data_IF_693102819651
#
_entry.id   IF_693102819651
#
_cell.length_a   1.000
_cell.length_b   1.000
_cell.length_c   1.000
_cell.angle_alpha   90.00
_cell.angle_beta   90.00
_cell.angle_gamma   90.00
#
_symmetry.space_group_name_H-M   'P 1'
#
loop_
_entity.id
_entity.type
_entity.pdbx_description
1 polymer ?
#
# COMPACT_ATOMS: atom_id res chain seq x y z
N UNK A 1 34.98 7.50 3.87
CA UNK A 1 34.06 6.69 4.74
C UNK A 1 33.09 8.07 5.30
N UNK A 2 33.61 9.23 5.92
CA UNK A 2 32.59 9.88 6.60
C UNK A 2 31.66 10.37 5.54
N UNK A 3 32.11 10.48 3.96
CA UNK A 3 31.11 11.16 3.11
C UNK A 3 30.02 10.32 2.92
N UNK A 4 29.86 8.68 2.66
CA UNK A 4 29.30 7.67 2.73
C UNK A 4 28.29 8.09 3.95
N UNK A 5 28.35 7.84 5.45
CA UNK A 5 27.97 8.39 6.18
C UNK A 5 26.78 9.31 6.56
N UNK A 6 27.16 10.36 5.62
CA UNK A 6 26.77 11.47 5.67
C UNK A 6 25.57 11.98 4.46
N UNK A 7 25.90 10.69 3.12
CA UNK A 7 25.16 10.80 2.54
C UNK A 7 23.80 9.47 2.76
N UNK A 8 23.69 8.47 3.33
CA UNK A 8 23.06 7.85 4.19
C UNK A 8 22.17 8.31 5.02
N UNK A 9 22.68 9.22 6.21
CA UNK A 9 21.75 9.67 7.32
C UNK A 9 21.13 11.03 6.00
N UNK A 10 21.32 11.82 5.78
CA UNK A 10 20.44 12.67 4.26
C UNK A 10 19.49 12.10 3.65
N UNK A 11 19.86 11.14 3.12
CA UNK A 11 18.91 9.95 2.39
C UNK A 11 17.81 9.77 3.38
N UNK A 12 18.26 9.25 4.92
CA UNK A 12 17.25 9.05 5.61
C UNK A 12 16.27 9.74 6.01
N UNK A 13 16.86 11.00 6.51
CA UNK A 13 15.96 12.65 7.20
C UNK A 13 15.27 12.99 6.13
N UNK A 14 15.64 12.58 4.71
CA UNK A 14 14.35 13.07 3.16
C UNK A 14 13.51 12.02 3.19
N UNK A 15 13.75 10.45 3.83
CA UNK A 15 11.98 9.83 3.30
C UNK A 15 10.90 9.95 4.44
N UNK A 16 11.96 10.37 5.68
CA UNK A 16 11.03 10.31 6.93
C UNK A 16 10.12 11.82 7.08
N UNK A 17 11.04 13.17 5.86
CA UNK A 17 10.34 14.15 6.19
C UNK A 17 9.34 14.35 5.02
N UNK A 18 9.34 13.41 4.19
CA UNK A 18 8.38 13.59 2.67
C UNK A 18 7.05 12.52 3.28
N UNK A 19 6.98 11.90 4.11
CA UNK A 19 5.95 10.91 4.74
C UNK A 19 5.14 11.68 5.59
N UNK A 20 5.69 12.58 6.30
CA UNK A 20 5.07 13.12 7.51
C UNK A 20 4.59 14.68 6.65
N UNK A 21 5.41 15.09 5.55
CA UNK A 21 4.98 16.42 4.83
C UNK A 21 3.63 15.81 3.85
N UNK A 22 3.86 14.66 3.01
CA UNK A 22 2.45 13.66 2.47
C UNK A 22 1.04 13.43 3.85
N UNK A 23 1.34 13.38 5.19
CA UNK A 23 0.45 13.22 5.72
C UNK A 23 -0.47 14.30 6.47
N UNK A 24 0.55 15.42 6.39
CA UNK A 24 0.30 16.90 6.67
C UNK A 24 -0.53 17.35 5.34
N UNK A 25 -0.20 17.28 4.54
CA UNK A 25 -0.84 17.85 3.08
C UNK A 25 -2.24 16.92 2.43
N UNK A 26 -2.30 15.73 2.94
CA UNK A 26 -3.52 15.15 2.39
C UNK A 26 -4.28 14.94 3.96
N UNK A 27 -3.63 15.52 4.63
CA UNK A 27 -4.63 15.57 6.35
C UNK A 27 -5.52 16.76 6.20
N UNK A 28 -4.94 18.05 5.96
CA UNK A 28 -5.39 19.27 5.43
C UNK A 28 -6.50 19.13 4.53
N UNK A 29 -5.86 18.32 3.49
CA UNK A 29 -7.41 18.02 2.24
C UNK A 29 -8.25 17.21 2.88
N UNK A 30 -8.10 16.24 3.72
CA UNK A 30 -9.31 15.31 4.25
C UNK A 30 -9.88 15.51 5.41
N UNK A 31 -10.80 16.04 5.65
CA UNK A 31 -11.56 15.96 7.01
C UNK A 31 -13.18 15.66 6.78
N UNK A 32 -13.29 14.63 5.76
CA UNK A 32 -14.62 14.23 5.14
C UNK A 32 -13.90 12.25 5.06
N UNK A 33 -14.72 11.21 5.59
CA UNK A 33 -15.18 10.33 5.05
C UNK A 33 -14.02 8.98 5.60
N UNK A 34 -13.63 8.32 6.65
CA UNK A 34 -12.48 7.75 6.82
C UNK A 34 -13.53 6.14 6.42
N UNK A 35 -13.16 5.21 5.94
CA UNK A 35 -13.29 4.03 5.45
C UNK A 35 -12.35 2.83 5.96
N UNK A 36 -12.51 3.04 7.27
CA UNK A 36 -12.01 1.94 8.57
C UNK A 36 -12.49 0.78 7.96
N UNK A 37 -11.55 0.00 7.61
CA UNK A 37 -11.37 -1.65 7.81
C UNK A 37 -10.71 -2.54 8.90
N UNK A 38 -10.95 -3.91 8.93
CA UNK A 38 -9.84 -4.26 9.83
C UNK A 38 -9.36 -5.83 9.03
N UNK A 39 -8.49 -6.02 9.42
CA UNK A 39 -7.62 -7.32 9.48
C UNK A 39 -7.27 -7.81 10.50
N UNK A 40 -6.90 -9.41 10.55
CA UNK A 40 -6.17 -9.89 11.69
C UNK A 40 -5.34 -10.85 10.74
N UNK A 41 -3.57 -10.54 11.33
CA UNK A 41 -2.63 -11.27 10.66
C UNK A 41 -2.16 -11.64 11.51
N UNK A 42 -1.88 -13.46 11.56
CA UNK A 42 -0.91 -14.28 12.54
C UNK A 42 0.78 -14.23 11.68
N UNK A 43 1.28 -13.87 12.12
CA UNK A 43 2.92 -13.89 11.60
C UNK A 43 4.13 -14.30 12.23
N UNK A 44 4.09 -14.99 13.56
CA UNK A 44 5.12 -15.63 14.56
C UNK A 44 4.80 -14.44 15.74
N UNK A 45 5.49 -13.75 16.21
CA UNK A 45 5.71 -13.22 17.29
C UNK A 45 5.44 -11.91 17.42
N UNK A 46 4.17 -11.11 17.69
CA UNK A 46 3.38 -10.40 17.38
C UNK A 46 4.05 -8.84 17.65
N UNK A 47 4.88 -8.92 18.32
CA UNK A 47 5.77 -7.73 18.93
C UNK A 47 6.35 -7.11 17.75
N UNK A 48 7.04 -7.64 16.89
CA UNK A 48 7.86 -7.58 15.13
C UNK A 48 6.68 -6.94 14.82
N UNK A 49 5.37 -7.29 14.41
CA UNK A 49 4.25 -7.20 13.84
C UNK A 49 4.26 -6.20 14.25
N UNK A 50 3.86 -6.23 14.94
CA UNK A 50 3.00 -4.67 15.70
C UNK A 50 3.39 -3.48 15.11
N UNK A 51 4.86 -3.88 15.46
CA UNK A 51 6.23 -2.89 15.28
C UNK A 51 6.01 -2.12 14.06
N UNK A 52 6.24 -3.16 13.16
CA UNK A 52 6.27 -3.42 11.58
C UNK A 52 4.65 -2.44 10.94
N UNK A 53 4.03 -2.74 11.71
CA UNK A 53 2.35 -2.59 10.43
C UNK A 53 2.24 -1.35 11.55
N UNK A 54 2.72 -0.75 13.04
CA UNK A 54 2.78 0.67 13.20
C UNK A 54 3.32 1.95 12.01
N UNK A 55 4.15 1.63 11.63
CA UNK A 55 5.05 2.54 10.36
C UNK A 55 4.16 2.89 9.11
N UNK A 56 3.29 1.48 8.70
CA UNK A 56 2.69 1.86 7.30
C UNK A 56 1.17 2.72 7.49
N UNK A 57 1.62 3.65 6.38
CA UNK A 57 0.90 4.95 5.96
C UNK A 57 -0.82 4.29 6.01
N UNK A 58 -1.56 4.91 5.97
CA UNK A 58 -2.84 4.99 6.25
C UNK A 58 -3.44 3.75 7.44
N UNK A 59 -2.35 3.12 8.26
CA UNK A 59 -2.67 2.09 9.52
C UNK A 59 -3.17 3.17 10.35
N UNK A 60 -4.16 3.24 11.05
CA UNK A 60 -5.19 3.72 12.25
C UNK A 60 -5.06 3.61 13.34
N UNK A 61 -4.78 1.82 13.87
CA UNK A 61 -4.45 1.22 15.15
C UNK A 61 -4.31 0.28 15.04
N UNK A 62 -3.69 -0.61 15.84
CA UNK A 62 -3.11 -2.15 15.86
C UNK A 62 -3.04 -2.65 17.54
N UNK A 63 -3.08 -3.93 17.31
CA UNK A 63 -3.15 -4.71 18.62
C UNK A 63 -3.05 -5.62 18.94
N UNK A 64 -2.60 -6.22 19.38
CA UNK A 64 -1.66 -7.63 19.79
C UNK A 64 -3.02 -9.04 20.78
N UNK A 65 -3.09 -9.75 20.19
CA UNK A 65 -3.37 -10.90 20.95
C UNK A 65 -3.64 -12.13 20.34
N UNK A 66 -4.98 -13.30 20.70
CA UNK A 66 -4.82 -14.47 20.41
C UNK A 66 -6.35 -14.51 19.25
N UNK A 67 -5.67 -15.29 18.15
CA UNK A 67 -7.37 -15.33 17.24
C UNK A 67 -7.29 -17.36 17.35
N UNK A 68 -8.84 -17.36 17.17
CA UNK A 68 -8.94 -19.09 16.25
C UNK A 68 -8.30 -19.55 16.91
N UNK A 69 -8.29 -19.95 18.22
CA UNK A 69 -8.17 -21.25 19.47
C UNK A 69 -9.49 -22.08 19.27
N UNK A 70 -9.84 -22.46 20.57
CA UNK A 70 -10.51 -23.43 21.02
C UNK A 70 -11.34 -23.39 21.71
N UNK A 71 -11.08 -21.90 22.59
CA UNK A 71 -11.88 -21.24 23.85
C UNK A 71 -11.90 -19.77 23.44
N UNK A 72 -12.72 -19.32 24.54
CA UNK A 72 -13.16 -17.96 23.93
C UNK A 72 -12.31 -16.96 24.99
N UNK A 73 -11.78 -17.05 25.56
CA UNK A 73 -10.66 -16.34 26.54
C UNK A 73 -9.36 -17.64 26.47
N UNK A 74 -8.39 -16.61 26.59
CA UNK A 74 -6.87 -17.45 26.63
C UNK A 74 -5.96 -16.10 27.35
N UNK A 75 -4.87 -16.65 27.73
CA UNK A 75 -3.91 -15.47 28.09
C UNK A 75 -2.46 -16.12 27.59
N UNK A 76 -1.38 -15.13 27.89
CA UNK A 76 0.04 -15.98 27.65
C UNK A 76 0.37 -17.32 27.86
N UNK A 77 -0.25 -17.51 28.97
CA UNK A 77 0.36 -18.94 29.72
C UNK A 77 -0.34 -20.06 29.50
N UNK A 78 -1.91 -19.88 28.98
CA UNK A 78 -2.72 -20.91 28.38
C UNK A 78 -2.33 -20.88 26.74
N UNK A 79 -1.60 -20.32 26.40
CA UNK A 79 -1.32 -20.31 24.68
C UNK A 79 -1.33 -21.73 23.87
N UNK A 80 -0.39 -22.32 24.78
CA UNK A 80 -0.25 -23.76 24.05
C UNK A 80 -1.45 -24.89 24.55
N UNK A 81 -2.54 -24.59 25.18
CA UNK A 81 -3.66 -25.46 25.87
C UNK A 81 -4.41 -24.84 24.90
N UNK A 82 -4.69 -23.14 24.45
CA UNK A 82 -5.95 -22.98 23.66
C UNK A 82 -5.91 -23.07 21.94
N UNK A 83 -4.87 -23.54 21.64
CA UNK A 83 -4.35 -23.51 20.37
C UNK A 83 -4.72 -22.19 19.91
N UNK A 84 -4.72 -20.91 20.30
CA UNK A 84 -4.81 -19.46 19.59
C UNK A 84 -3.61 -19.65 18.93
N UNK A 85 -3.88 -18.48 17.93
CA UNK A 85 -2.95 -17.84 17.30
C UNK A 85 -2.23 -16.64 17.59
N UNK A 86 -0.72 -16.17 18.21
CA UNK A 86 -0.41 -14.98 17.94
C UNK A 86 -0.80 -13.87 17.16
N UNK A 87 -1.87 -13.13 16.98
CA UNK A 87 -2.25 -12.64 15.94
C UNK A 87 -1.86 -11.15 16.14
N UNK A 88 -2.28 -10.00 15.34
CA UNK A 88 -2.19 -8.65 15.18
C UNK A 88 -3.90 -7.82 14.35
N UNK A 89 -4.62 -6.93 15.51
CA UNK A 89 -5.79 -6.46 14.83
C UNK A 89 -4.96 -5.53 14.10
N UNK A 90 -5.24 -5.22 13.07
CA UNK A 90 -5.25 -4.04 12.19
C UNK A 90 -5.84 -3.63 11.38
N UNK A 91 -6.28 -2.38 12.20
CA UNK A 91 -7.43 -0.93 11.92
C UNK A 91 -6.56 -0.17 10.68
N UNK A 92 -7.43 -0.24 9.19
CA UNK A 92 -6.65 0.92 8.51
C UNK A 92 -7.78 1.52 7.67
N UNK A 93 -7.42 3.28 7.04
CA UNK A 93 -8.41 3.85 6.51
C UNK A 93 -7.90 3.16 4.67
N UNK A 94 -9.26 1.49 4.14
CA UNK A 94 -8.96 2.04 2.79
C UNK A 94 -9.11 2.77 1.59
N UNK A 95 -9.10 4.38 2.32
CA UNK A 95 -8.97 5.06 0.97
C UNK A 95 -7.43 5.44 1.25
N UNK A 96 -6.99 5.16 1.95
CA UNK A 96 -5.22 5.57 1.92
C UNK A 96 -4.76 4.03 1.87
N UNK A 97 -4.95 3.34 2.29
CA UNK A 97 -3.92 1.66 1.90
C UNK A 97 -4.74 0.44 1.40
N UNK A 98 -4.52 0.23 0.72
CA UNK A 98 -5.25 -1.23 -0.15
C UNK A 98 -4.96 -2.34 0.74
N UNK A 99 -5.97 -3.23 1.17
CA UNK A 99 -5.97 -4.53 1.87
C UNK A 99 -4.75 -5.23 1.26
N UNK A 100 -4.53 -4.98 -0.25
CA UNK A 100 -3.69 -5.55 -1.31
C UNK A 100 -2.41 -5.11 -0.34
N UNK A 101 -2.23 -4.74 -0.05
CA UNK A 101 -1.02 -3.84 0.33
C UNK A 101 -0.71 -3.77 1.69
N UNK A 102 -1.39 -3.86 2.68
CA UNK A 102 -1.55 -4.49 3.90
C UNK A 102 -0.90 -6.37 3.92
N UNK A 103 -1.67 -7.00 3.03
CA UNK A 103 -1.17 -8.59 2.52
C UNK A 103 0.24 -8.05 1.88
N UNK A 104 0.68 -7.26 1.16
CA UNK A 104 1.53 -7.75 0.79
C UNK A 104 3.17 -7.54 1.40
N UNK A 105 2.75 -6.39 2.12
CA UNK A 105 3.31 -6.06 3.74
C UNK A 105 3.54 -7.24 4.93
N UNK A 106 2.43 -7.83 4.76
CA UNK A 106 2.23 -9.48 5.69
C UNK A 106 3.59 -10.18 5.45
N UNK A 107 3.33 -10.71 3.55
CA UNK A 107 4.08 -10.95 3.36
C UNK A 107 5.70 -11.20 3.04
N UNK A 108 5.82 -9.46 3.45
CA UNK A 108 7.29 -9.13 3.39
C UNK A 108 8.02 -9.75 4.55
N UNK A 109 7.27 -9.54 5.78
CA UNK A 109 8.00 -10.15 7.05
C UNK A 109 7.57 -10.99 7.55
N UNK A 110 7.15 -12.82 6.92
CA UNK A 110 7.04 -13.88 7.11
C UNK A 110 7.66 -14.61 6.34
N UNK A 111 8.16 -15.73 6.71
CA UNK A 111 7.98 -17.10 6.04
C UNK A 111 6.99 -18.05 5.96
N UNK A 112 6.11 -17.63 4.81
CA UNK A 112 5.03 -18.59 4.20
C UNK A 112 4.66 -19.44 3.91
N UNK A 113 5.82 -20.15 3.82
CA UNK A 113 6.09 -22.01 3.56
C UNK A 113 6.55 -22.48 5.03
N UNK A 114 6.95 -21.53 6.03
CA UNK A 114 7.50 -22.13 7.44
C UNK A 114 5.93 -22.57 8.01
N UNK A 115 6.15 -23.84 8.39
CA UNK A 115 4.44 -24.25 9.00
C UNK A 115 4.83 -24.71 10.73
N UNK A 116 3.94 -23.69 11.49
CA UNK A 116 4.19 -23.68 12.90
C UNK A 116 5.60 -22.97 13.33
N UNK A 117 6.48 -22.10 12.60
CA UNK A 117 7.29 -21.39 12.86
C UNK A 117 7.36 -20.14 12.21
N UNK A 118 8.17 -19.35 12.40
CA UNK A 118 9.10 -17.84 12.43
C UNK A 118 9.62 -17.49 12.78
N UNK A 119 11.18 -17.28 12.41
CA UNK A 119 12.51 -16.92 13.09
C UNK A 119 12.71 -18.07 13.84
N UNK A 120 13.18 -17.83 15.34
CA UNK A 120 13.41 -18.64 15.93
C UNK A 120 11.99 -19.41 17.06
N UNK A 121 10.58 -18.46 16.76
CA UNK A 121 9.45 -18.74 17.53
C UNK A 121 8.84 -20.36 16.72
N UNK A 122 8.81 -21.00 17.37
CA UNK A 122 8.46 -22.30 17.43
C UNK A 122 7.03 -22.92 18.01
N UNK A 123 5.90 -23.08 17.25
CA UNK A 123 4.97 -23.82 18.38
C UNK A 123 3.91 -22.83 17.20
N UNK A 124 2.70 -23.65 17.67
CA UNK A 124 1.19 -23.44 16.97
C UNK A 124 0.96 -22.12 17.03
N UNK A 125 1.28 -21.35 17.97
CA UNK A 125 0.84 -20.04 18.54
C UNK A 125 1.87 -19.16 17.39
N UNK A 126 2.48 -19.40 17.37
CA UNK A 126 3.37 -18.81 16.05
C UNK A 126 2.82 -19.46 14.43
N UNK A 127 1.99 -19.89 14.04
CA UNK A 127 1.84 -20.22 12.77
C UNK A 127 1.21 -18.95 12.10
N UNK A 128 0.96 -18.99 10.53
CA UNK A 128 1.23 -17.80 9.83
C UNK A 128 -0.14 -17.96 9.44
N UNK A 129 -1.08 -17.15 9.30
CA UNK A 129 -2.57 -16.90 8.99
C UNK A 129 -3.13 -15.43 8.86
N UNK A 130 -4.01 -15.17 7.91
CA UNK A 130 -5.24 -14.38 7.43
C UNK A 130 -6.59 -14.63 8.00
N UNK A 131 -6.78 -13.87 9.14
CA UNK A 131 -8.30 -14.16 9.33
C UNK A 131 -8.97 -12.78 9.48
N UNK A 132 -10.04 -12.49 8.38
CA UNK A 132 -10.74 -11.83 7.43
C UNK A 132 -12.25 -12.10 8.51
N UNK A 133 -12.70 -10.46 8.95
CA UNK A 133 -14.47 -10.52 9.37
C UNK A 133 -15.10 -10.18 8.16
N UNK A 134 -15.00 -9.49 6.97
CA UNK A 134 -15.69 -9.10 5.93
C UNK A 134 -15.43 -10.37 4.74
N UNK A 135 -17.11 -10.92 4.44
CA UNK A 135 -16.34 -11.79 3.39
C UNK A 135 -16.32 -11.15 1.81
N UNK A 136 -16.16 -9.60 1.82
CA UNK A 136 -16.17 -9.01 1.22
C UNK A 136 -14.44 -8.85 0.53
N UNK A 137 -13.93 -9.16 1.61
CA UNK A 137 -12.33 -9.13 1.41
C UNK A 137 -11.82 -10.17 0.98
N UNK A 138 -12.37 -11.22 0.98
CA UNK A 138 -12.31 -13.01 0.76
C UNK A 138 -11.84 -13.20 -0.71
N UNK A 139 -12.38 -12.17 -1.92
CA UNK A 139 -11.86 -12.15 -3.44
C UNK A 139 -10.27 -11.45 -3.57
N UNK A 140 -9.83 -10.30 -2.41
CA UNK A 140 -8.92 -9.96 -2.72
C UNK A 140 -7.61 -10.48 -2.41
N UNK A 141 -8.07 -11.56 -1.07
CA UNK A 141 -7.15 -12.34 -0.15
C UNK A 141 -6.75 -13.30 -1.22
N UNK A 142 -7.85 -14.07 -1.60
CA UNK A 142 -7.49 -15.17 -2.56
C UNK A 142 -6.72 -15.10 -3.80
N UNK A 143 -7.13 -14.00 -4.44
CA UNK A 143 -6.18 -13.48 -5.88
C UNK A 143 -5.15 -13.34 -5.00
N UNK A 144 -4.62 -12.62 -3.95
CA UNK A 144 -3.51 -12.49 -3.20
C UNK A 144 -2.99 -13.47 -3.52
N UNK A 145 -3.21 -14.61 -2.32
CA UNK A 145 -2.55 -15.79 -2.72
C UNK A 145 -2.35 -16.70 -3.73
N UNK A 146 -2.93 -16.74 -4.58
CA UNK A 146 -2.41 -17.07 -5.80
C UNK A 146 -1.46 -16.81 -6.50
N UNK A 147 -1.45 -15.49 -6.32
CA UNK A 147 0.01 -14.62 -7.23
C UNK A 147 1.40 -14.86 -5.95
N UNK A 148 0.80 -14.59 -4.84
CA UNK A 148 2.32 -15.26 -4.01
C UNK A 148 2.41 -16.41 -4.34
N UNK A 149 1.62 -17.73 -4.18
CA UNK A 149 2.36 -19.19 -4.15
C UNK A 149 3.13 -19.12 -5.86
N UNK A 150 3.07 -18.16 -6.59
CA UNK A 150 3.84 -17.91 -7.75
C UNK A 150 5.25 -18.11 -7.65
N UNK A 151 5.52 -16.86 -6.29
CA UNK A 151 6.82 -17.04 -6.07
C UNK A 151 7.71 -17.50 -5.29
N UNK A 152 6.90 -19.15 -4.51
CA UNK A 152 7.53 -19.88 -4.13
C UNK A 152 7.54 -21.07 -4.88
N UNK A 153 8.22 -22.03 -4.55
CA UNK A 153 8.14 -23.42 -4.90
C UNK A 153 7.36 -24.33 -4.11
N UNK A 154 7.54 -24.20 -2.61
CA UNK A 154 7.23 -24.72 -1.52
C UNK A 154 5.64 -23.94 -1.53
N UNK A 155 4.61 -25.52 -0.87
CA UNK A 155 3.57 -24.64 -1.15
C UNK A 155 3.09 -23.69 0.38
N UNK A 156 2.87 -22.45 0.47
CA UNK A 156 2.26 -21.87 1.29
C UNK A 156 1.53 -22.30 2.17
N UNK A 157 1.95 -22.38 3.24
CA UNK A 157 1.02 -23.14 4.31
C UNK A 157 0.26 -21.90 5.48
N UNK A 158 0.24 -20.45 5.25
CA UNK A 158 -0.73 -19.59 5.92
C UNK A 158 -1.93 -19.72 5.46
N UNK A 159 -2.81 -19.99 6.27
CA UNK A 159 -4.50 -20.16 7.06
C UNK A 159 -4.90 -18.71 6.48
N UNK A 160 -6.09 -19.25 5.56
CA UNK A 160 -6.99 -18.06 5.43
C UNK A 160 -8.40 -18.61 5.71
N UNK A 161 -8.82 -17.67 6.66
CA UNK A 161 -10.26 -18.28 7.56
C UNK A 161 -11.27 -16.95 8.11
N UNK A 162 -12.22 -17.22 8.35
CA UNK A 162 -12.98 -16.15 9.19
C UNK A 162 -12.44 -15.72 10.36
N UNK A 163 -12.33 -14.84 10.81
CA UNK A 163 -12.27 -14.88 12.28
C UNK A 163 -13.30 -15.40 13.14
N UNK A 164 -12.83 -16.19 14.07
CA UNK A 164 -14.22 -16.53 15.26
C UNK A 164 -13.66 -16.08 16.31
N UNK A 165 -12.71 -15.90 16.88
CA UNK A 165 -12.59 -14.88 18.51
C UNK A 165 -11.20 -14.43 18.04
N UNK A 166 -10.92 -12.96 18.79
CA UNK A 166 -9.78 -12.71 19.09
C UNK A 166 -9.69 -11.82 20.76
N UNK A 167 -9.08 -12.97 21.56
CA UNK A 167 -8.87 -12.24 23.02
C UNK A 167 -7.40 -11.51 22.76
N UNK A 168 -7.83 -10.26 23.25
CA UNK A 168 -7.13 -9.14 23.38
C UNK A 168 -5.76 -9.32 24.50
N UNK A 169 -4.85 -9.31 23.85
CA UNK A 169 -3.51 -9.45 24.81
C UNK A 169 -3.22 -8.94 25.69
N UNK A 170 -2.22 -9.24 27.05
CA UNK A 170 -2.16 -8.43 28.41
C UNK A 170 -1.14 -7.24 28.07
N UNK A 171 -2.09 -5.84 28.44
CA UNK A 171 -0.92 -4.51 28.59
C UNK A 171 0.30 -4.16 28.53
N UNK A 172 1.03 -5.25 28.80
CA UNK A 172 2.62 -5.45 28.59
C UNK A 172 3.57 -6.23 27.43
N UNK A 173 2.17 -6.68 26.63
CA UNK A 173 2.49 -6.83 25.50
C UNK A 173 1.90 -6.06 24.25
N UNK A 174 1.35 -4.87 24.35
CA UNK A 174 0.64 -3.94 23.46
C UNK A 174 2.04 -2.98 23.22
N UNK A 175 1.97 -2.66 22.19
CA UNK A 175 3.54 -1.72 22.23
C UNK A 175 4.55 -2.12 22.85
N UNK A 176 4.93 -3.08 22.73
CA UNK A 176 6.24 -3.69 23.23
C UNK A 176 7.53 -3.13 22.45
N UNK A 177 7.64 -3.30 21.58
CA UNK A 177 8.85 -2.65 21.23
C UNK A 177 9.16 -0.58 21.14
N UNK A 178 7.78 -0.25 21.58
CA UNK A 178 7.53 1.31 21.73
C UNK A 178 8.46 1.40 22.80
N UNK A 179 7.90 0.06 24.22
CA UNK A 179 8.33 0.34 25.28
C UNK A 179 9.42 0.01 26.10
N UNK A 180 9.82 -1.14 24.76
CA UNK A 180 11.24 -2.01 25.03
C UNK A 180 12.08 -1.72 23.51
N UNK A 181 12.95 -0.93 23.10
CA UNK A 181 13.47 -0.54 21.98
C UNK A 181 14.37 -1.06 21.67
N UNK A 182 14.71 -2.21 22.60
CA UNK A 182 16.10 -3.01 22.29
C UNK A 182 15.61 -4.27 22.74
N UNK A 183 14.18 -4.57 22.40
CA UNK A 183 13.31 -5.90 22.94
C UNK A 183 13.08 -6.80 21.46
N UNK A 184 13.07 -8.37 21.89
CA UNK A 184 13.51 -8.95 21.03
C UNK A 184 12.30 -8.96 19.49
N UNK A 185 13.14 -9.00 18.45
CA UNK A 185 12.58 -8.56 17.16
C UNK A 185 13.37 -9.55 16.04
N UNK A 186 12.30 -10.29 15.64
CA UNK A 186 12.94 -10.96 14.36
C UNK A 186 13.00 -10.54 12.98
N UNK A 187 11.92 -9.79 13.10
CA UNK A 187 11.81 -8.98 11.57
C UNK A 187 12.22 -7.55 11.75
N UNK A 188 13.06 -7.16 10.41
CA UNK A 188 13.61 -6.00 10.20
C UNK A 188 12.93 -4.52 10.28
N UNK A 189 12.59 -4.14 11.03
CA UNK A 189 11.43 -3.55 10.93
C UNK A 189 11.42 -2.10 10.53
N UNK A 190 13.38 -2.13 9.53
CA UNK A 190 13.77 -0.62 8.70
C UNK A 190 12.75 -1.34 7.21
N UNK A 191 12.27 -2.74 6.74
CA UNK A 191 11.86 -2.93 6.04
C UNK A 191 10.32 -1.95 5.72
N UNK A 192 9.70 -1.51 6.70
CA UNK A 192 8.49 -0.89 6.60
C UNK A 192 8.87 0.74 5.86
N UNK A 193 9.86 1.23 5.89
CA UNK A 193 10.60 2.24 5.51
C UNK A 193 11.13 2.57 3.97
N UNK A 194 11.34 1.20 3.52
CA UNK A 194 11.79 0.58 2.05
C UNK A 194 10.74 0.25 1.31
N UNK A 195 10.81 0.42 -0.43
CA UNK A 195 10.15 0.08 -1.25
C UNK A 195 9.34 -1.73 -0.86
N UNK A 196 7.91 -1.73 -1.25
CA UNK A 196 7.61 -2.99 -0.86
C UNK A 196 7.90 -3.76 -2.45
N UNK A 197 7.57 -3.06 -3.17
CA UNK A 197 7.50 -3.59 -4.47
C UNK A 197 9.18 -3.10 -5.50
N UNK A 198 9.46 -4.29 -6.10
CA UNK A 198 10.73 -4.19 -6.77
C UNK A 198 10.64 -3.26 -7.88
N UNK A 199 10.70 -1.74 -8.04
CA UNK A 199 11.05 -0.86 -8.42
C UNK A 199 11.90 -0.60 -9.90
N UNK A 200 13.32 -1.24 -9.78
CA UNK A 200 14.43 -1.42 -10.80
C UNK A 200 13.98 -1.67 -11.94
N UNK A 201 12.66 -2.10 -12.42
CA UNK A 201 12.17 -2.92 -13.61
C UNK A 201 11.53 -1.40 -13.88
N UNK A 202 11.00 -0.32 -12.93
CA UNK A 202 10.20 0.97 -13.49
C UNK A 202 11.45 2.33 -13.68
N UNK A 203 12.28 2.12 -14.89
CA UNK A 203 13.50 2.87 -14.41
C UNK A 203 13.09 4.18 -15.31
N UNK A 204 12.92 5.32 -15.06
CA UNK A 204 12.36 6.31 -15.86
C UNK A 204 13.11 6.82 -17.15
N UNK A 205 12.87 6.88 -18.49
CA UNK A 205 13.04 7.01 -19.35
C UNK A 205 13.87 8.37 -19.29
N UNK A 206 15.04 8.11 -19.85
CA UNK A 206 16.17 9.44 -20.53
C UNK A 206 15.60 10.64 -21.37
N UNK A 207 16.43 11.68 -21.20
CA UNK A 207 15.43 12.36 -21.93
C UNK A 207 15.18 12.71 -23.46
N UNK A 208 15.93 11.58 -24.15
CA UNK A 208 16.03 11.26 -25.01
C UNK A 208 15.29 10.42 -25.89
N UNK A 209 14.71 9.33 -24.82
CA UNK A 209 13.96 8.55 -25.17
C UNK A 209 12.30 9.32 -25.16
N UNK A 210 11.91 9.78 -24.01
CA UNK A 210 11.37 10.73 -23.70
C UNK A 210 10.75 11.68 -24.98
N UNK A 211 11.79 12.32 -25.54
CA UNK A 211 11.09 13.29 -26.64
C UNK A 211 10.75 12.16 -28.01
N UNK A 212 11.45 11.46 -27.59
CA UNK A 212 11.54 10.01 -29.52
C UNK A 212 10.39 9.35 -28.99
N UNK A 213 9.70 8.82 -27.88
CA UNK A 213 8.59 7.97 -27.64
C UNK A 213 7.56 8.29 -27.14
N UNK A 214 7.56 9.79 -26.82
CA UNK A 214 6.10 10.56 -26.38
C UNK A 214 5.62 11.27 -27.42
N UNK A 215 4.44 11.76 -27.94
CA UNK A 215 3.82 13.06 -28.57
C UNK A 215 4.15 14.08 -28.15
N UNK A 216 4.22 15.16 -28.47
CA UNK A 216 4.29 16.44 -28.10
C UNK A 216 3.43 16.75 -27.23
N UNK A 217 2.34 16.43 -26.72
CA UNK A 217 1.20 16.65 -25.63
C UNK A 217 1.92 16.10 -24.68
N UNK A 218 2.14 14.36 -24.41
CA UNK A 218 2.84 14.09 -23.64
C UNK A 218 3.80 14.09 -23.12
N UNK A 219 4.89 14.81 -23.49
CA UNK A 219 5.93 15.59 -23.11
C UNK A 219 5.43 16.46 -22.57
N UNK A 220 4.82 17.71 -23.28
CA UNK A 220 4.61 19.21 -22.15
C UNK A 220 4.13 18.17 -20.91
N UNK A 221 2.90 17.90 -21.01
CA UNK A 221 2.57 17.25 -19.42
C UNK A 221 3.37 17.39 -18.34
N UNK A 222 4.30 15.83 -18.83
CA UNK A 222 4.61 14.98 -17.91
C UNK A 222 5.93 15.88 -17.73
N UNK A 223 6.56 16.85 -18.49
CA UNK A 223 7.75 17.28 -18.46
C UNK A 223 7.59 18.94 -18.17
N UNK A 224 6.76 19.37 -18.68
CA UNK A 224 6.29 20.99 -18.64
C UNK A 224 5.57 21.53 -18.10
N UNK A 225 4.91 20.47 -17.16
CA UNK A 225 3.75 20.59 -16.69
C UNK A 225 2.47 21.78 -16.93
N UNK A 226 2.49 21.00 -18.38
CA UNK A 226 1.07 21.32 -19.11
C UNK A 226 -0.11 20.42 -18.68
N UNK A 227 -1.02 20.94 -18.93
CA UNK A 227 -2.45 20.60 -18.95
C UNK A 227 -3.10 20.35 -20.36
N UNK A 228 -3.18 18.93 -20.40
CA UNK A 228 -4.15 18.80 -21.53
C UNK A 228 -5.76 19.48 -21.56
N UNK A 229 -6.13 18.92 -22.65
CA UNK A 229 -7.21 19.74 -23.24
C UNK A 229 -8.67 19.00 -21.73
N UNK A 230 -9.88 19.70 -21.63
CA UNK A 230 -10.88 18.87 -21.23
C UNK A 230 -12.00 17.66 -22.06
N UNK A 231 -12.61 16.39 -21.28
CA UNK A 231 -12.39 15.98 -22.44
C UNK A 231 -12.00 15.45 -23.60
N UNK A 232 -10.84 15.77 -23.95
CA UNK A 232 -9.85 15.09 -24.85
C UNK A 232 -8.80 14.14 -24.59
N UNK A 233 -9.13 12.91 -23.48
CA UNK A 233 -8.32 12.08 -23.31
C UNK A 233 -9.01 10.86 -23.52
N UNK A 234 -8.51 10.15 -24.12
CA UNK A 234 -9.18 8.45 -23.78
C UNK A 234 -9.76 7.83 -22.91
N UNK A 235 -8.93 8.34 -21.65
CA UNK A 235 -9.25 8.02 -20.78
C UNK A 235 -10.15 8.68 -19.50
N UNK A 236 -10.94 9.92 -20.33
CA UNK A 236 -11.69 10.52 -19.52
C UNK A 236 -12.91 9.57 -19.16
N UNK A 237 -14.04 9.07 -20.25
CA UNK A 237 -14.98 8.05 -20.39
C UNK A 237 -14.81 6.69 -20.71
N UNK A 238 -13.73 5.87 -19.68
CA UNK A 238 -12.81 4.61 -19.57
C UNK A 238 -13.31 4.29 -18.81
N UNK A 239 -13.85 3.15 -18.11
CA UNK A 239 -14.14 2.34 -17.28
C UNK A 239 -13.21 0.45 -17.48
N UNK A 240 -12.76 -0.19 -18.29
CA UNK A 240 -12.01 -0.93 -18.40
C UNK A 240 -11.26 -1.38 -17.35
N UNK A 241 -11.57 -2.72 -16.71
CA UNK A 241 -10.28 -3.31 -15.60
C UNK A 241 -8.81 -3.09 -15.76
N UNK A 242 -8.31 -2.64 -15.24
CA UNK A 242 -6.56 -2.59 -15.44
C UNK A 242 -6.22 -1.79 -14.48
N UNK A 243 -4.75 -1.37 -15.12
CA UNK A 243 -3.90 -0.15 -14.12
C UNK A 243 -3.56 0.87 -15.13
N UNK A 244 -3.34 2.03 -14.70
CA UNK A 244 -2.67 3.60 -15.22
C UNK A 244 -1.35 3.32 -15.06
N UNK A 245 -0.41 2.91 -15.36
CA UNK A 245 1.08 3.33 -15.10
C UNK A 245 1.50 4.65 -15.47
N UNK A 246 2.53 5.06 -15.28
CA UNK A 246 3.35 6.42 -15.65
C UNK A 246 3.58 5.65 -17.12
N UNK A 247 3.33 6.83 -18.28
CA UNK A 247 3.89 6.76 -19.40
C UNK A 247 5.27 6.86 -19.44
N UNK A 248 5.97 7.36 -18.40
CA UNK A 248 7.33 7.85 -18.54
C UNK A 248 8.68 6.98 -18.24
N UNK A 249 8.05 5.40 -16.69
CA UNK A 249 8.56 4.66 -16.83
C UNK A 249 7.86 3.48 -16.55
N UNK A 250 6.64 3.08 -16.63
CA UNK A 250 5.90 2.17 -16.60
C UNK A 250 5.66 1.75 -14.88
N UNK A 251 5.97 2.66 -14.27
CA UNK A 251 5.60 2.54 -12.65
C UNK A 251 3.72 2.45 -12.56
N UNK A 252 3.27 1.45 -11.70
CA UNK A 252 2.09 1.54 -11.75
C UNK A 252 1.53 2.61 -10.63
N UNK A 253 0.49 3.56 -11.21
CA UNK A 253 0.12 4.91 -10.67
C UNK A 253 -1.67 4.60 -10.01
N UNK A 254 -2.66 4.24 -10.56
CA UNK A 254 -3.93 4.43 -10.52
C UNK A 254 -4.70 2.92 -11.06
N UNK A 255 -5.06 2.51 -9.79
CA UNK A 255 -6.60 1.05 -10.62
C UNK A 255 -7.87 1.55 -10.86
N UNK A 256 -8.20 0.99 -12.06
CA UNK A 256 -9.44 0.49 -12.17
C UNK A 256 -10.32 0.99 -11.27
N UNK A 257 -10.35 -0.21 -10.14
CA UNK A 257 -11.21 -0.09 -9.45
C UNK A 257 -11.56 1.58 -8.12
N UNK A 258 -10.62 2.71 -8.34
CA UNK A 258 -10.34 3.54 -7.45
C UNK A 258 -10.95 5.09 -8.82
N UNK A 259 -11.42 4.22 -9.66
CA UNK A 259 -11.70 5.38 -11.08
C UNK A 259 -12.82 5.85 -11.15
N UNK A 260 -13.57 7.49 -11.01
CA UNK A 260 -14.35 7.68 -11.50
C UNK A 260 -14.71 8.28 -12.35
N UNK A 261 -15.98 9.03 -12.47
CA UNK A 261 -16.32 9.73 -13.44
C UNK A 261 -16.69 11.21 -12.77
N UNK A 262 -15.66 12.61 -12.45
CA UNK A 262 -16.12 13.65 -11.95
C UNK A 262 -16.53 14.50 -12.60
N UNK A 263 -16.83 14.01 -14.13
CA UNK A 263 -17.56 15.52 -15.18
C UNK A 263 -16.49 16.62 -15.50
N UNK A 264 -15.73 16.48 -14.82
CA UNK A 264 -14.65 17.44 -15.00
C UNK A 264 -13.42 17.34 -16.52
N UNK A 265 -13.78 15.97 -17.37
CA UNK A 265 -13.33 15.84 -18.34
C UNK A 265 -11.67 15.69 -18.26
N UNK A 266 -11.42 15.27 -16.84
CA UNK A 266 -10.22 14.48 -17.04
C UNK A 266 -10.21 13.35 -16.16
N UNK A 267 -9.52 12.07 -16.69
CA UNK A 267 -9.45 10.86 -15.56
C UNK A 267 -8.96 11.00 -14.26
N UNK A 268 -10.15 11.12 -13.27
CA UNK A 268 -10.28 11.02 -11.79
C UNK A 268 -10.08 9.54 -11.10
N UNK A 269 -9.37 9.74 -9.72
CA UNK A 269 -9.23 8.77 -8.89
C UNK A 269 -9.42 8.93 -7.79
N UNK A 270 -9.77 7.99 -6.74
CA UNK A 270 -10.03 8.48 -5.59
C UNK A 270 -8.28 8.43 -4.83
N UNK A 271 -7.95 7.18 -5.00
CA UNK A 271 -6.80 7.06 -4.43
C UNK A 271 -5.61 6.81 -5.19
N UNK A 272 -4.29 6.56 -5.06
CA UNK A 272 -3.08 5.78 -5.76
C UNK A 272 -3.49 4.04 -5.43
N UNK A 273 -2.54 3.67 -6.25
CA UNK A 273 -2.67 2.21 -6.13
C UNK A 273 -2.18 1.84 -5.17
N UNK A 274 -0.58 2.55 -4.92
CA UNK A 274 -0.17 2.02 -3.34
C UNK A 274 0.02 3.28 -2.91
N UNK A 275 1.22 3.31 -1.37
CA UNK A 275 1.27 4.28 -0.68
C UNK A 275 2.25 5.11 -1.38
N UNK A 276 3.46 4.43 -1.81
CA UNK A 276 4.81 4.73 -2.80
C UNK A 276 4.76 5.56 -3.90
N UNK A 277 2.79 5.63 -4.49
CA UNK A 277 3.13 5.71 -6.15
C UNK A 277 3.32 6.95 -7.13
N UNK A 278 3.34 7.98 -6.01
CA UNK A 278 2.53 9.59 -5.99
C UNK A 278 3.76 10.12 -4.93
N UNK A 279 4.05 11.45 -5.43
CA UNK A 279 4.33 12.64 -5.08
C UNK A 279 3.88 13.70 -5.01
N UNK A 280 3.95 14.54 -3.95
CA UNK A 280 3.10 16.23 -3.73
C UNK A 280 3.67 17.17 -3.44
N UNK A 281 3.44 17.96 -4.25
CA UNK A 281 3.64 19.32 -4.11
C UNK A 281 3.00 20.86 -3.93
N UNK A 282 3.23 21.84 -3.64
CA UNK A 282 2.57 22.76 -3.05
C UNK A 282 2.52 23.22 -4.59
N UNK A 283 1.42 24.42 -5.30
CA UNK A 283 1.15 24.69 -6.61
C UNK A 283 0.78 25.84 -6.27
N UNK A 284 1.39 26.76 -6.07
CA UNK A 284 0.87 28.48 -6.30
C UNK A 284 0.70 28.95 -7.60
N UNK A 285 0.89 28.49 -8.69
CA UNK A 285 0.63 29.17 -9.89
C UNK A 285 -0.83 29.59 -10.05
N UNK A 286 -1.56 30.34 -11.20
CA UNK A 286 -2.74 31.00 -11.32
C UNK A 286 -3.23 31.98 -10.13
N UNK A 287 -2.38 31.78 -9.27
CA UNK A 287 -2.97 32.54 -7.98
C UNK A 287 -4.14 31.41 -7.04
N UNK A 288 -3.80 30.26 -7.54
CA UNK A 288 -4.47 29.33 -6.89
C UNK A 288 -3.64 28.49 -5.79
N UNK A 289 -4.26 28.36 -4.39
CA UNK A 289 -3.45 27.12 -4.00
C UNK A 289 -4.03 25.67 -4.12
N UNK A 290 -3.36 24.91 -5.06
CA UNK A 290 -3.29 23.75 -5.05
C UNK A 290 -2.44 22.81 -4.79
N UNK A 291 -2.28 21.53 -4.75
CA UNK A 291 -1.31 20.52 -4.87
C UNK A 291 -1.46 19.86 -5.69
N UNK A 292 0.38 19.71 -6.55
CA UNK A 292 0.28 18.92 -8.04
C UNK A 292 0.92 17.54 -7.08
N UNK A 293 0.41 16.92 -8.34
CA UNK A 293 0.58 15.00 -8.13
C UNK A 293 1.62 14.71 -9.13
N UNK A 294 2.54 13.84 -8.66
CA UNK A 294 3.96 13.80 -9.47
C UNK A 294 3.70 12.03 -9.31
N UNK A 295 4.68 11.81 -10.22
CA UNK A 295 4.61 9.96 -9.96
C UNK A 295 6.11 10.10 -9.00
N UNK A 296 6.23 9.53 -8.08
CA UNK A 296 7.19 9.33 -7.11
C UNK A 296 8.90 8.92 -7.61
N UNK A 297 8.76 8.57 -8.88
CA UNK A 297 10.14 7.93 -9.04
C UNK A 297 10.64 8.43 -10.86
N UNK A 298 9.61 8.62 -11.23
CA UNK A 298 10.29 9.70 -13.01
C UNK A 298 10.12 11.59 -12.62
N UNK A 299 9.59 11.44 -11.19
CA UNK A 299 9.16 13.16 -11.08
C UNK A 299 8.25 14.00 -12.44
N UNK A 300 7.68 12.89 -12.99
CA UNK A 300 6.39 13.12 -14.19
C UNK A 300 5.45 13.97 -13.65
N UNK A 301 5.21 15.22 -14.19
CA UNK A 301 3.55 15.65 -13.89
C UNK A 301 2.40 15.03 -14.29
N UNK A 302 1.87 14.07 -13.24
CA UNK A 302 0.29 13.86 -13.68
C UNK A 302 -0.91 14.85 -13.39
N UNK A 303 -0.69 15.64 -12.62
CA UNK A 303 -1.89 17.00 -12.32
C UNK A 303 -2.31 17.09 -11.30
N UNK A 304 -3.00 17.04 -10.41
CA UNK A 304 -3.79 18.12 -9.45
C UNK A 304 -4.59 16.78 -8.58
N UNK A 305 -4.60 17.05 -6.90
CA UNK A 305 -5.40 16.11 -6.06
C UNK A 305 -6.24 17.64 -5.26
N UNK A 306 -7.48 17.39 -5.04
CA UNK A 306 -8.44 18.37 -4.15
C UNK A 306 -9.17 17.48 -3.87
N UNK A 307 -10.05 17.95 -2.80
CA UNK A 307 -10.96 17.38 -1.47
C UNK A 307 -12.41 17.74 -1.99
N UNK A 308 -12.72 17.76 -3.39
CA UNK A 308 -14.39 18.00 -3.67
C UNK A 308 -14.61 15.97 -4.29
N UNK A 309 -13.35 14.79 -3.82
CA UNK A 309 -14.20 13.82 -4.46
C UNK A 309 -15.00 13.04 -3.58
N UNK A 310 -15.82 11.82 -4.07
CA UNK A 310 -16.98 10.94 -3.49
C UNK A 310 -16.42 10.72 -1.87
N UNK A 311 -17.61 11.52 -1.15
CA UNK A 311 -16.87 11.45 0.27
C UNK A 311 -16.64 10.20 1.24
N UNK A 312 -17.59 8.92 0.52
CA UNK A 312 -17.77 8.31 1.26
C UNK A 312 -16.66 6.81 0.19
N UNK A 313 -15.59 7.78 -0.48
CA UNK A 313 -14.25 7.21 -0.47
C UNK A 313 -13.37 8.08 -0.58
N UNK A 314 -13.70 8.78 0.72
CA UNK A 314 -12.29 9.64 1.44
C UNK A 314 -12.26 11.00 1.10
N UNK A 315 -12.92 11.62 0.18
CA UNK A 315 -13.36 13.31 -0.34
C UNK A 315 -12.31 13.57 -0.97
N UNK A 316 -11.17 12.77 -1.64
CA UNK A 316 -9.97 13.20 -2.29
C UNK A 316 -10.59 12.84 -4.15
N UNK A 317 -10.27 13.83 -5.08
CA UNK A 317 -9.91 13.60 -6.15
C UNK A 317 -8.68 13.79 -6.62
N UNK A 318 -8.34 12.78 -7.69
CA UNK A 318 -7.14 12.78 -8.22
C UNK A 318 -7.18 12.80 -9.64
N UNK A 319 -7.24 14.44 -9.99
CA UNK A 319 -7.26 14.50 -11.59
C UNK A 319 -6.28 14.79 -12.46
N UNK A 320 -5.96 13.79 -12.94
CA UNK A 320 -4.68 13.15 -14.01
C UNK A 320 -5.23 13.06 -15.40
N UNK A 321 -3.94 14.13 -16.14
CA UNK A 321 -4.25 13.79 -17.25
C UNK A 321 -4.05 12.80 -18.02
N UNK A 322 -4.91 12.29 -18.79
CA UNK A 322 -4.54 11.23 -19.26
C UNK A 322 -3.43 11.06 -20.35
N UNK A 323 -2.77 11.75 -20.84
CA UNK A 323 -1.69 11.96 -21.64
C UNK A 323 -0.78 11.39 -20.48
N UNK A 324 -0.57 11.76 -19.08
CA UNK A 324 0.56 11.39 -18.22
C UNK A 324 0.39 9.37 -18.05
N UNK A 325 -0.83 8.48 -18.85
CA UNK A 325 -1.31 7.59 -18.12
C UNK A 325 -0.38 6.77 -19.27
N UNK A 326 -0.54 5.41 -19.31
CA UNK A 326 -0.77 4.24 -20.32
C UNK A 326 -1.80 3.29 -19.47
N UNK A 327 -2.70 2.92 -20.36
CA UNK A 327 -3.51 1.72 -19.47
C UNK A 327 -2.87 0.99 -19.52
N UNK A 328 -3.15 -0.47 -19.11
CA UNK A 328 -2.73 -1.40 -18.86
C UNK A 328 -4.28 -2.90 -18.56
N UNK A 329 -4.98 -3.17 -19.42
CA UNK A 329 -5.65 -4.85 -18.95
C UNK A 329 -5.86 -5.56 -18.36
N UNK A 330 -6.45 -6.25 -17.51
CA UNK A 330 -6.09 -6.70 -16.73
C UNK A 330 -5.72 -7.99 -16.88
N UNK A 331 -6.53 -8.42 -17.91
CA UNK A 331 -5.90 -9.60 -18.59
C UNK A 331 -4.75 -9.89 -19.48
N UNK A 332 -3.36 -8.13 -19.56
CA UNK A 332 -2.77 -8.62 -19.62
C UNK A 332 -1.83 -8.12 -18.94
N UNK A 333 -2.42 -7.94 -17.63
CA UNK A 333 -0.88 -7.42 -16.45
C UNK A 333 -0.23 -8.57 -16.38
N UNK A 334 -0.50 -9.73 -15.98
CA UNK A 334 0.51 -10.81 -15.76
C UNK A 334 1.84 -11.43 -16.87
N UNK A 335 0.94 -10.87 -18.17
CA UNK A 335 2.01 -11.34 -19.38
C UNK A 335 2.57 -9.50 -19.23
N UNK A 336 2.37 -8.89 -19.13
CA UNK A 336 3.35 -7.53 -18.81
C UNK A 336 3.59 -7.27 -17.95
N UNK A 337 4.12 -8.31 -17.18
CA UNK A 337 5.35 -8.48 -15.45
C UNK A 337 4.58 -7.06 -14.72
N UNK A 338 2.96 -6.77 -14.52
CA UNK A 338 2.28 -6.80 -13.72
C UNK A 338 1.37 -7.63 -12.86
N UNK A 339 1.63 -8.52 -12.62
CA UNK A 339 1.28 -9.74 -11.73
C UNK A 339 1.19 -9.19 -10.48
N UNK A 340 1.78 -8.76 -10.10
CA UNK A 340 1.57 -8.16 -8.59
C UNK A 340 0.63 -7.17 -8.00
N UNK A 341 0.28 -6.53 -8.90
CA UNK A 341 -0.85 -5.58 -9.20
C UNK A 341 -1.99 -6.02 -9.56
N UNK A 342 -2.15 -6.87 -9.86
CA UNK A 342 -3.45 -7.47 -9.94
C UNK A 342 -4.95 -7.59 -9.09
N UNK A 343 -4.44 -7.93 -7.44
CA UNK A 343 -5.10 -7.64 -6.26
C UNK A 343 -5.88 -6.29 -6.20
N UNK A 344 -5.24 -5.51 -6.59
CA UNK A 344 -5.72 -4.09 -6.71
C UNK A 344 -6.76 -3.62 -7.22
N UNK A 345 -6.93 -4.29 -8.79
CA UNK A 345 -7.84 -4.02 -10.01
C UNK A 345 -9.45 -4.70 -9.24
N UNK A 346 -9.69 -5.67 -8.59
CA UNK A 346 -10.61 -6.46 -8.13
C UNK A 346 -11.74 -5.73 -7.20
#
# INVERSE_FOLDING_TARGET
>A
MKNILKFILMAAVFFGLNLMAKDELIKEQTMAGQNLKEIYLAGGCFWGMQGYFKKIFGVVDTKVGYANGKSENTSYRELHESDHAETLYVKYDENRVALAEILAHFFRVIDPTSLNKQGNDVGRQYRSGIYYVSESDLPTIESFMKIEQKKFKDKIVVEVAPLKNFVLGEEYHQDYLDKNPFGYCHIDLGLADKPLYDEAKFKPLSKDELKKNLSSEQYAVTQEAATERPFSSEYDKFDQKGIYVDITSGKPLFSSADKFDAGCGWPSFTKPITTTALSYKEDNSFMMKRVEVKSQNSDAHLGHVFDDGPSDKGGLRYCINGASLKFIPLEDMARLGYEEFIPYVK
#
